data_IF_472826191874
#
_entry.id   IF_472826191874
#
_cell.length_a   1.000
_cell.length_b   1.000
_cell.length_c   1.000
_cell.angle_alpha   90.00
_cell.angle_beta   90.00
_cell.angle_gamma   90.00
#
_symmetry.space_group_name_H-M   'P 1'
#
loop_
_entity.id
_entity.type
_entity.pdbx_description
1 polymer ?
#
# COMPACT_ATOMS: atom_id res chain seq x y z
N UNK A 1 -22.31 28.59 -19.52
CA UNK A 1 -22.02 27.74 -20.66
C UNK A 1 -22.09 26.43 -20.15
N UNK A 2 -23.03 25.73 -20.17
CA UNK A 2 -23.24 24.01 -20.10
C UNK A 2 -22.49 23.58 -20.69
N UNK A 3 -21.30 22.50 -20.41
CA UNK A 3 -20.47 21.52 -21.18
C UNK A 3 -21.84 20.29 -21.25
N UNK A 4 -22.76 20.35 -22.55
CA UNK A 4 -23.32 19.36 -22.80
C UNK A 4 -21.71 18.24 -23.40
N UNK A 5 -21.61 17.41 -22.35
CA UNK A 5 -20.30 16.39 -22.60
C UNK A 5 -21.05 15.07 -22.70
N UNK A 6 -22.33 15.18 -23.71
CA UNK A 6 -22.93 13.71 -23.98
C UNK A 6 -22.01 13.74 -25.65
N UNK A 7 -20.44 12.52 -25.50
CA UNK A 7 -20.25 12.01 -26.38
C UNK A 7 -21.00 10.83 -26.92
N UNK A 8 -21.79 11.58 -27.93
CA UNK A 8 -23.25 10.54 -28.09
C UNK A 8 -23.20 9.13 -29.08
N UNK A 9 -21.78 8.35 -28.41
CA UNK A 9 -21.79 6.77 -28.90
C UNK A 9 -22.46 6.04 -28.03
N UNK A 10 -23.74 5.05 -28.74
CA UNK A 10 -24.18 4.47 -28.31
C UNK A 10 -23.57 3.17 -26.99
N UNK A 11 -24.12 2.93 -26.52
CA UNK A 11 -23.50 2.08 -25.07
C UNK A 11 -23.15 0.86 -25.76
N UNK A 12 -21.80 0.11 -25.19
CA UNK A 12 -21.24 -0.96 -26.15
C UNK A 12 -22.14 -1.85 -25.28
N UNK A 13 -22.13 -3.27 -25.83
CA UNK A 13 -22.25 -4.61 -25.35
C UNK A 13 -21.40 -5.14 -24.36
N UNK A 14 -21.38 -5.85 -23.69
CA UNK A 14 -20.46 -6.58 -23.25
C UNK A 14 -19.31 -7.77 -23.63
N UNK A 15 -19.90 -8.08 -24.62
CA UNK A 15 -18.79 -8.78 -25.91
C UNK A 15 -17.95 -7.75 -26.03
N UNK A 16 -18.09 -6.48 -26.89
CA UNK A 16 -17.14 -5.81 -27.27
C UNK A 16 -15.68 -5.40 -26.58
N UNK A 17 -15.88 -5.42 -25.09
CA UNK A 17 -14.69 -6.05 -24.13
C UNK A 17 -14.09 -7.53 -23.95
N UNK A 18 -14.35 -7.89 -24.55
CA UNK A 18 -13.69 -9.36 -24.94
C UNK A 18 -12.30 -9.17 -25.54
N UNK A 19 -12.50 -8.34 -26.74
CA UNK A 19 -11.11 -8.67 -27.17
C UNK A 19 -10.07 -7.70 -26.67
N UNK A 20 -10.54 -6.42 -26.15
CA UNK A 20 -9.37 -5.62 -25.57
C UNK A 20 -8.98 -6.20 -24.27
N UNK A 21 -10.15 -7.33 -23.57
CA UNK A 21 -9.29 -7.87 -22.28
C UNK A 21 -8.41 -9.04 -22.53
N UNK A 22 -8.88 -9.23 -23.84
CA UNK A 22 -7.57 -10.45 -24.04
C UNK A 22 -6.37 -10.01 -24.46
N UNK A 23 -6.35 -8.72 -25.51
CA UNK A 23 -5.53 -8.17 -25.67
C UNK A 23 -4.50 -7.68 -24.40
N UNK A 24 -5.10 -7.50 -23.02
CA UNK A 24 -4.81 -7.18 -21.79
C UNK A 24 -3.76 -8.20 -21.48
N UNK A 25 -4.30 -9.41 -21.69
CA UNK A 25 -4.23 -11.06 -21.00
C UNK A 25 -2.84 -11.36 -21.96
N UNK A 26 -2.90 -11.20 -23.12
CA UNK A 26 -1.51 -11.28 -24.26
C UNK A 26 -0.27 -10.72 -23.75
N UNK A 27 -0.37 -8.80 -23.60
CA UNK A 27 0.46 -7.79 -22.48
C UNK A 27 0.78 -8.62 -21.70
N UNK A 28 -0.08 -8.88 -20.76
CA UNK A 28 0.28 -9.45 -19.55
C UNK A 28 1.56 -10.61 -19.47
N UNK A 29 1.12 -11.78 -20.48
CA UNK A 29 1.76 -12.79 -20.43
C UNK A 29 3.16 -12.31 -20.60
N UNK A 30 3.83 -11.43 -21.42
CA UNK A 30 4.95 -10.74 -21.97
C UNK A 30 5.57 -10.65 -20.23
N UNK A 31 4.95 -10.42 -19.64
CA UNK A 31 5.38 -10.33 -17.91
C UNK A 31 5.85 -11.09 -16.87
N UNK A 32 5.15 -12.39 -17.36
CA UNK A 32 5.84 -14.01 -16.50
C UNK A 32 6.32 -14.26 -16.30
N UNK A 33 7.49 -14.05 -17.13
CA UNK A 33 8.71 -15.14 -17.99
C UNK A 33 9.99 -14.27 -18.03
N UNK A 34 9.85 -13.18 -17.84
CA UNK A 34 10.81 -12.13 -18.15
C UNK A 34 11.47 -11.45 -16.56
N UNK A 35 12.40 -11.08 -16.43
CA UNK A 35 13.06 -10.42 -15.17
C UNK A 35 12.92 -9.22 -15.18
N UNK A 36 11.91 -8.36 -14.51
CA UNK A 36 11.53 -7.07 -14.41
C UNK A 36 12.32 -6.34 -14.47
N UNK A 37 12.62 -5.35 -14.98
CA UNK A 37 13.41 -3.90 -14.81
C UNK A 37 12.71 -2.74 -14.59
N UNK A 38 13.16 -1.50 -14.50
CA UNK A 38 12.57 -0.63 -14.08
C UNK A 38 11.55 -0.28 -15.38
N UNK A 39 12.20 -0.23 -16.93
CA UNK A 39 11.38 0.19 -17.43
C UNK A 39 10.29 -0.67 -17.97
N UNK A 40 10.40 -2.13 -17.92
CA UNK A 40 9.33 -3.13 -17.42
C UNK A 40 8.31 -2.68 -16.93
N UNK A 41 8.42 -2.53 -15.77
CA UNK A 41 7.70 -1.95 -14.31
C UNK A 41 6.78 -1.02 -14.27
N UNK A 42 7.67 0.03 -15.67
CA UNK A 42 6.66 1.31 -15.93
C UNK A 42 5.66 0.89 -16.44
N UNK A 43 5.90 0.53 -17.70
CA UNK A 43 5.10 -0.31 -19.06
C UNK A 43 3.71 -1.35 -17.89
N UNK A 44 4.51 -2.17 -17.41
CA UNK A 44 3.39 -2.41 -16.26
C UNK A 44 2.11 -1.89 -15.44
N UNK A 45 2.74 -0.51 -15.10
CA UNK A 45 1.90 0.12 -14.13
C UNK A 45 1.04 0.77 -15.40
N UNK A 46 1.61 1.15 -16.59
CA UNK A 46 0.63 1.38 -17.54
C UNK A 46 -0.57 0.57 -18.15
N UNK A 47 -0.28 -0.65 -18.34
CA UNK A 47 -1.26 -1.93 -17.80
C UNK A 47 -1.71 -2.28 -17.54
N UNK A 48 -1.55 -1.85 -15.56
CA UNK A 48 -2.86 -1.26 -14.55
C UNK A 48 -4.04 -0.66 -14.79
N UNK A 49 -3.50 0.61 -15.30
CA UNK A 49 -4.28 2.14 -15.44
C UNK A 49 -5.25 2.08 -16.71
N UNK A 50 -4.49 1.04 -17.95
CA UNK A 50 -5.15 0.63 -18.97
C UNK A 50 -6.22 -0.10 -18.68
N UNK A 51 -6.35 -1.26 -17.73
CA UNK A 51 -6.89 -2.52 -17.32
C UNK A 51 -8.22 -1.72 -16.86
N UNK A 52 -8.05 -0.80 -15.83
CA UNK A 52 -8.70 -0.16 -14.84
C UNK A 52 -9.46 1.10 -15.54
N UNK A 53 -9.16 1.69 -16.53
CA UNK A 53 -9.69 2.82 -17.51
C UNK A 53 -11.08 1.64 -18.08
N UNK A 54 -10.10 0.76 -19.01
CA UNK A 54 -11.70 0.18 -19.72
C UNK A 54 -12.48 -0.85 -18.95
N UNK A 55 -12.08 -0.91 -17.19
CA UNK A 55 -13.03 -1.84 -16.79
C UNK A 55 -14.08 -0.45 -15.85
N UNK A 56 -13.57 1.25 -15.83
CA UNK A 56 -14.06 2.01 -15.94
C UNK A 56 -15.74 2.44 -17.17
N UNK A 57 -14.96 2.28 -17.93
CA UNK A 57 -15.67 2.20 -19.48
C UNK A 57 -16.98 0.92 -19.46
N UNK A 58 -16.55 0.06 -18.89
CA UNK A 58 -17.35 -1.47 -19.21
C UNK A 58 -18.70 -1.01 -17.64
N UNK A 59 -18.10 -0.34 -16.68
CA UNK A 59 -19.28 -0.07 -16.04
C UNK A 59 -20.53 1.06 -16.69
N UNK A 60 -19.36 2.30 -17.11
CA UNK A 60 -20.65 3.18 -17.42
C UNK A 60 -20.98 2.62 -18.42
N UNK A 61 -21.09 2.05 -19.52
CA UNK A 61 -21.95 1.08 -20.71
C UNK A 61 -23.18 0.33 -19.82
N UNK A 62 -22.87 -0.73 -19.16
CA UNK A 62 -23.24 -1.37 -18.04
C UNK A 62 -24.39 -0.11 -17.82
N UNK A 63 -24.33 0.85 -16.88
CA UNK A 63 -24.81 1.36 -16.28
C UNK A 63 -26.50 2.15 -17.01
N UNK A 64 -25.80 2.65 -18.52
CA UNK A 64 -26.24 3.31 -19.35
C UNK A 64 -27.65 2.00 -20.07
N UNK A 65 -27.04 0.89 -20.60
CA UNK A 65 -27.80 -0.43 -21.11
C UNK A 65 -29.03 -0.85 -20.11
N UNK A 66 -28.72 -1.14 -18.72
CA UNK A 66 -29.44 -1.33 -17.24
C UNK A 66 -30.55 -0.30 -17.60
N UNK A 67 -30.33 1.01 -17.66
CA UNK A 67 -31.15 1.81 -17.68
C UNK A 67 -32.08 2.14 -18.75
N UNK A 68 -31.32 1.77 -19.96
CA UNK A 68 -31.92 1.66 -21.21
C UNK A 68 -33.42 0.09 -21.23
N UNK A 69 -32.96 -0.89 -20.66
CA UNK A 69 -33.69 -2.22 -20.70
C UNK A 69 -34.17 -2.75 -19.04
N UNK A 70 -34.91 -2.02 -18.44
CA UNK A 70 -34.94 -1.99 -17.04
C UNK A 70 -35.76 -3.74 -17.28
N UNK A 71 -36.42 -4.12 -17.72
CA UNK A 71 -37.01 -5.77 -17.74
C UNK A 71 -35.80 -6.96 -17.87
N UNK A 72 -34.39 -6.52 -18.62
CA UNK A 72 -33.77 -7.16 -19.01
C UNK A 72 -32.61 -7.05 -17.63
N UNK A 73 -32.72 -6.23 -16.88
CA UNK A 73 -31.52 -5.17 -16.20
C UNK A 73 -30.23 -6.31 -15.73
N UNK A 74 -31.17 -7.26 -15.50
CA UNK A 74 -30.77 -8.47 -13.94
C UNK A 74 -29.56 -9.42 -15.13
N UNK A 75 -29.92 -9.19 -16.80
CA UNK A 75 -29.37 -10.46 -17.37
C UNK A 75 -27.96 -9.51 -17.97
N UNK A 76 -28.23 -7.68 -18.10
CA UNK A 76 -27.13 -7.23 -18.42
C UNK A 76 -26.31 -7.34 -17.53
N UNK A 77 -26.60 -7.08 -16.09
CA UNK A 77 -25.91 -7.20 -15.08
C UNK A 77 -25.08 -8.31 -15.01
N UNK A 78 -25.57 -9.60 -15.19
CA UNK A 78 -24.42 -10.53 -15.29
C UNK A 78 -23.79 -10.97 -16.55
N UNK A 79 -23.91 -10.29 -17.78
CA UNK A 79 -23.04 -10.25 -18.75
C UNK A 79 -21.80 -9.46 -18.06
N UNK A 80 -22.31 -7.89 -17.73
CA UNK A 80 -20.69 -7.41 -17.72
C UNK A 80 -20.52 -8.02 -16.33
N UNK A 81 -21.05 -8.47 -15.13
CA UNK A 81 -20.21 -8.98 -14.06
C UNK A 81 -19.02 -10.28 -14.68
N UNK A 82 -18.93 -10.57 -15.75
CA UNK A 82 -17.91 -12.25 -16.42
C UNK A 82 -16.81 -10.97 -16.70
N UNK A 83 -17.30 -9.73 -17.49
CA UNK A 83 -15.74 -8.58 -17.60
C UNK A 83 -15.44 -7.81 -16.33
N UNK A 84 -16.41 -7.77 -15.54
CA UNK A 84 -16.08 -7.47 -14.37
C UNK A 84 -15.00 -8.17 -13.89
N UNK A 85 -15.22 -9.21 -13.47
CA UNK A 85 -14.52 -10.33 -13.23
C UNK A 85 -13.19 -10.13 -13.53
N UNK A 86 -13.16 -10.81 -15.11
CA UNK A 86 -12.14 -10.86 -15.66
C UNK A 86 -11.05 -9.46 -15.72
N UNK A 87 -11.15 -8.54 -15.96
CA UNK A 87 -10.57 -7.00 -15.57
C UNK A 87 -10.03 -7.29 -14.10
N UNK A 88 -10.63 -7.74 -12.76
CA UNK A 88 -10.61 -7.84 -11.82
C UNK A 88 -9.07 -8.96 -11.34
N UNK A 89 -9.11 -10.00 -12.36
CA UNK A 89 -8.23 -10.91 -12.69
C UNK A 89 -7.03 -10.60 -13.16
N UNK A 90 -7.33 -10.22 -14.22
CA UNK A 90 -6.39 -9.12 -15.09
C UNK A 90 -5.01 -8.41 -13.97
N UNK A 91 -6.02 -7.11 -13.53
CA UNK A 91 -5.72 -6.33 -12.34
C UNK A 91 -4.86 -6.43 -11.32
N UNK A 92 -5.32 -7.83 -10.97
CA UNK A 92 -4.38 -8.63 -9.51
C UNK A 92 -3.45 -9.31 -9.85
N UNK A 93 -3.51 -10.11 -11.32
CA UNK A 93 -1.84 -10.83 -12.01
C UNK A 93 -1.09 -9.47 -12.39
N UNK A 94 -1.22 -8.72 -12.80
CA UNK A 94 -0.13 -7.51 -13.51
C UNK A 94 -0.18 -6.74 -11.84
N UNK A 95 -0.85 -6.89 -10.55
CA UNK A 95 -0.68 -5.80 -9.30
C UNK A 95 0.48 -6.89 -8.49
N UNK A 96 0.16 -8.60 -8.53
CA UNK A 96 1.47 -8.93 -8.29
C UNK A 96 2.80 -9.07 -8.99
N UNK A 97 2.56 -9.20 -9.82
CA UNK A 97 4.30 -9.39 -10.43
C UNK A 97 4.86 -7.84 -10.63
N UNK A 98 3.94 -6.36 -10.28
CA UNK A 98 4.63 -5.21 -10.22
C UNK A 98 5.64 -5.15 -8.59
N UNK A 99 4.30 -5.74 -7.71
CA UNK A 99 4.82 -5.82 -6.34
C UNK A 99 5.62 -7.23 -6.24
N UNK A 100 5.74 -7.78 -6.44
CA UNK A 100 7.11 -8.75 -6.46
C UNK A 100 8.31 -8.03 -7.05
N UNK A 101 8.27 -7.48 -7.82
CA UNK A 101 9.33 -6.88 -8.51
C UNK A 101 9.95 -5.42 -7.61
N UNK A 102 8.75 -4.45 -7.07
CA UNK A 102 9.11 -3.78 -5.74
C UNK A 102 9.59 -4.32 -4.95
N UNK A 103 9.27 -5.23 -4.00
CA UNK A 103 9.52 -5.94 -2.84
C UNK A 103 11.40 -6.05 -2.87
N UNK A 104 12.00 -7.32 -4.05
CA UNK A 104 12.86 -7.40 -4.84
C UNK A 104 13.69 -5.97 -4.69
N UNK A 105 13.46 -4.90 -5.28
CA UNK A 105 14.30 -3.57 -5.40
C UNK A 105 14.30 -2.95 -4.38
N UNK A 106 13.06 -2.98 -3.43
CA UNK A 106 13.29 -2.61 -1.48
C UNK A 106 14.68 -3.59 -0.92
N UNK A 107 14.32 -4.19 -0.95
CA UNK A 107 15.29 -5.53 -0.30
C UNK A 107 16.98 -5.16 -0.98
N UNK A 108 17.21 -5.09 -2.35
CA UNK A 108 18.51 -4.75 -2.65
C UNK A 108 18.88 -3.23 -1.80
N UNK A 109 18.37 -2.24 -2.09
CA UNK A 109 18.15 -1.36 -1.77
C UNK A 109 18.37 -1.18 -0.40
N UNK A 110 17.94 -1.43 0.53
CA UNK A 110 17.95 -1.57 1.68
C UNK A 110 18.96 -2.00 2.16
N UNK A 111 19.53 -3.39 1.52
CA UNK A 111 21.04 -4.16 1.54
C UNK A 111 22.12 -3.01 1.44
N UNK A 112 22.19 -2.35 0.04
CA UNK A 112 22.72 -1.21 -0.26
C UNK A 112 23.27 -0.36 1.12
N UNK A 113 22.39 -0.02 1.68
CA UNK A 113 22.10 1.14 2.61
C UNK A 113 22.68 0.49 3.70
N UNK A 114 22.71 -0.33 4.59
CA UNK A 114 23.16 -1.11 5.25
C UNK A 114 24.61 -1.51 5.22
N UNK A 115 25.11 -1.57 4.31
CA UNK A 115 26.91 -1.87 3.61
C UNK A 115 27.47 -0.54 3.65
N UNK A 116 26.47 0.57 3.27
CA UNK A 116 27.04 1.68 3.03
C UNK A 116 27.30 2.74 4.56
N UNK A 117 26.32 2.23 5.25
CA UNK A 117 26.23 2.34 6.93
C UNK A 117 27.31 1.73 7.86
N UNK A 118 27.62 0.48 7.16
CA UNK A 118 28.50 0.50 7.91
C UNK A 118 30.27 0.38 7.62
N UNK A 119 30.32 1.04 6.44
CA UNK A 119 31.17 1.24 5.56
C UNK A 119 31.72 3.08 6.24
N UNK A 120 30.66 3.72 6.31
CA UNK A 120 31.03 5.11 6.53
C UNK A 120 31.35 4.91 8.45
N UNK A 121 30.62 3.97 8.96
CA UNK A 121 31.15 3.72 10.34
C UNK A 121 32.33 3.88 10.82
N UNK A 122 33.14 2.64 9.91
CA UNK A 122 34.18 2.22 10.11
C UNK A 122 35.09 2.96 9.05
N UNK A 123 34.88 3.72 8.50
CA UNK A 123 35.63 4.76 8.35
C UNK A 123 35.83 6.27 8.61
N UNK A 124 34.63 6.58 9.57
CA UNK A 124 34.69 7.56 10.75
C UNK A 124 35.40 6.92 11.62
N UNK A 125 35.37 5.54 11.96
CA UNK A 125 36.39 5.02 13.69
C UNK A 125 37.60 5.58 13.01
N UNK A 126 38.42 5.18 11.86
CA UNK A 126 39.74 5.16 11.14
C UNK A 126 39.74 6.46 11.32
N UNK A 127 39.13 7.49 10.72
CA UNK A 127 39.67 8.57 10.71
C UNK A 127 39.83 9.69 12.12
N UNK A 128 38.48 9.05 13.22
CA UNK A 128 38.54 9.44 14.53
C UNK A 128 40.29 9.21 15.28
N UNK A 129 40.47 7.66 14.86
CA UNK A 129 42.26 7.19 15.50
C UNK A 129 42.75 7.95 15.01
N UNK A 130 43.31 8.44 13.51
CA UNK A 130 43.96 9.06 12.99
C UNK A 130 44.16 10.41 12.60
N UNK A 131 43.30 11.17 13.32
CA UNK A 131 42.69 12.72 13.57
C UNK A 131 44.23 13.42 14.03
N UNK A 132 44.62 13.01 15.10
CA UNK A 132 45.90 13.54 15.66
C UNK A 132 47.21 13.48 14.47
N UNK A 133 46.93 12.57 13.73
CA UNK A 133 48.12 12.59 12.66
C UNK A 133 48.34 13.32 11.40
N UNK A 134 49.21 14.42 11.88
CA UNK A 134 49.32 15.35 10.58
C UNK A 134 48.63 14.76 9.15
N UNK A 135 49.73 13.96 8.37
CA UNK A 135 49.76 13.56 7.44
C UNK A 135 48.77 12.51 7.43
N UNK A 136 48.02 12.11 7.75
CA UNK A 136 47.01 10.80 7.62
C UNK A 136 45.81 11.24 7.82
N UNK A 137 45.44 12.17 8.52
CA UNK A 137 44.36 13.00 9.11
C UNK A 137 43.66 13.86 8.06
N UNK A 138 44.04 14.33 7.10
CA UNK A 138 42.99 14.95 6.54
C UNK A 138 42.92 13.89 5.10
N UNK A 139 43.70 12.92 4.47
CA UNK A 139 43.15 12.35 3.68
C UNK A 139 41.89 10.99 4.56
N UNK A 140 42.10 10.76 5.49
CA UNK A 140 41.11 9.36 6.27
C UNK A 140 39.86 10.60 6.17
N UNK A 141 39.67 11.92 6.94
CA UNK A 141 38.78 12.69 7.13
C UNK A 141 37.94 12.71 5.26
N UNK A 142 38.41 13.08 4.82
CA UNK A 142 37.97 12.97 3.12
C UNK A 142 37.22 11.84 2.41
N UNK A 143 37.83 10.38 3.01
CA UNK A 143 37.36 9.27 3.21
C UNK A 143 35.92 9.31 4.00
N UNK A 144 36.15 9.65 5.06
CA UNK A 144 34.77 9.36 6.22
C UNK A 144 33.63 10.61 5.61
N UNK A 145 33.87 11.33 5.25
CA UNK A 145 33.16 12.56 4.21
C UNK A 145 32.37 11.91 3.10
N UNK A 146 33.04 11.20 2.03
CA UNK A 146 32.73 10.35 0.49
C UNK A 146 31.85 9.05 1.40
N UNK A 147 32.15 8.75 2.24
CA UNK A 147 31.57 7.43 2.86
C UNK A 147 30.36 7.66 3.66
N UNK A 148 30.17 9.22 4.24
CA UNK A 148 28.89 9.68 4.61
C UNK A 148 27.92 10.26 3.09
N UNK A 149 28.25 10.72 2.40
CA UNK A 149 27.62 11.15 1.17
C UNK A 149 27.15 9.94 0.17
N UNK A 150 27.88 8.70 0.77
CA UNK A 150 27.52 7.42 -0.21
C UNK A 150 26.10 6.97 1.05
N UNK A 151 26.05 6.90 1.92
CA UNK A 151 24.91 6.88 3.19
C UNK A 151 23.80 7.67 2.46
N UNK A 152 24.01 9.17 2.23
CA UNK A 152 22.65 9.65 1.80
C UNK A 152 22.32 9.47 0.28
N UNK A 153 23.36 8.98 -0.66
CA UNK A 153 22.95 8.77 -2.00
C UNK A 153 21.92 7.10 -1.78
N UNK A 154 22.66 6.28 -0.79
CA UNK A 154 22.17 4.98 -0.91
C UNK A 154 20.70 4.90 0.06
N UNK A 155 20.20 6.14 1.06
CA UNK A 155 19.13 6.81 1.58
C UNK A 155 17.94 7.07 0.50
N UNK A 156 18.01 8.12 -0.18
CA UNK A 156 17.57 8.63 -1.09
C UNK A 156 17.40 7.13 -2.08
N UNK A 157 18.13 6.55 -2.26
CA UNK A 157 17.65 5.54 -3.68
C UNK A 157 16.46 4.36 -2.91
N UNK A 158 16.73 4.21 -1.50
CA UNK A 158 16.16 3.24 -0.65
C UNK A 158 14.65 4.10 -0.41
N UNK A 159 14.16 5.28 -0.20
CA UNK A 159 12.92 6.04 -0.15
C UNK A 159 12.05 5.59 -2.03
N UNK A 160 13.00 5.66 -2.81
CA UNK A 160 12.49 6.17 -4.34
C UNK A 160 12.55 4.24 -4.46
N UNK A 161 12.74 3.57 -4.06
CA UNK A 161 13.20 1.41 -4.22
C UNK A 161 11.49 1.33 -4.44
N UNK A 162 10.48 1.62 -3.52
CA UNK A 162 9.01 1.74 -3.25
C UNK A 162 8.46 1.99 -4.28
N UNK A 163 8.98 2.99 -5.44
CA UNK A 163 8.06 3.38 -6.16
C UNK A 163 8.20 3.19 -8.00
N UNK A 164 7.54 3.20 -8.54
CA UNK A 164 7.29 3.01 -9.91
C UNK A 164 6.88 4.30 -10.42
N UNK A 165 6.78 4.45 -11.73
CA UNK A 165 6.52 5.86 -12.32
C UNK A 165 5.72 5.25 -13.60
N UNK A 166 5.14 5.85 -14.38
CA UNK A 166 4.75 5.58 -16.13
C UNK A 166 5.43 5.43 -16.96
N UNK A 167 5.76 4.84 -17.93
CA UNK A 167 6.08 4.91 -19.08
C UNK A 167 5.60 5.87 -20.12
N UNK A 168 4.44 5.87 -20.22
CA UNK A 168 3.75 7.04 -21.01
C UNK A 168 3.76 8.17 -20.29
N UNK A 169 3.53 8.21 -18.78
CA UNK A 169 3.02 9.86 -18.18
C UNK A 169 1.69 9.67 -18.39
N UNK A 170 0.61 8.20 -18.28
CA UNK A 170 -0.46 8.20 -18.23
C UNK A 170 -1.53 7.59 -16.65
N UNK A 171 -0.51 6.50 -16.13
CA UNK A 171 -0.60 6.31 -15.05
C UNK A 171 0.36 6.98 -13.98
N UNK A 172 -0.43 6.96 -12.46
CA UNK A 172 0.10 7.82 -11.62
C UNK A 172 1.54 6.85 -10.87
N UNK A 173 2.29 7.41 -10.36
CA UNK A 173 3.37 6.41 -9.68
C UNK A 173 2.46 5.61 -8.70
N UNK A 174 2.90 4.29 -8.99
CA UNK A 174 2.54 3.29 -7.86
C UNK A 174 3.81 3.06 -6.60
N UNK A 175 3.25 2.74 -5.56
CA UNK A 175 4.38 2.97 -4.33
C UNK A 175 3.73 1.99 -3.33
N UNK A 176 4.75 1.13 -2.54
CA UNK A 176 4.31 0.49 -1.71
C UNK A 176 3.80 1.04 -0.74
N UNK A 177 3.04 -0.01 0.27
CA UNK A 177 2.68 0.67 1.62
C UNK A 177 3.82 0.37 2.68
N UNK A 178 3.25 0.41 3.53
CA UNK A 178 4.24 -0.47 5.05
C UNK A 178 3.06 -0.29 5.90
N UNK A 179 2.52 -1.41 6.18
CA UNK A 179 1.97 -2.08 7.33
C UNK A 179 2.85 -1.96 8.38
N UNK A 180 2.35 -1.70 9.75
CA UNK A 180 2.97 -1.72 11.21
C UNK A 180 2.05 -2.56 11.70
N UNK A 181 1.81 -4.29 12.17
CA UNK A 181 1.23 -5.10 12.99
C UNK A 181 1.72 -5.16 14.11
N UNK A 182 1.13 -4.90 14.89
CA UNK A 182 1.72 -5.01 16.13
C UNK A 182 1.16 -6.41 17.30
N UNK A 183 2.05 -7.34 17.81
CA UNK A 183 1.53 -8.53 17.94
C UNK A 183 1.88 -8.18 19.83
N UNK A 184 1.09 -8.68 20.60
CA UNK A 184 1.20 -8.33 21.98
C UNK A 184 2.11 -9.79 22.55
N UNK A 185 3.35 -9.77 22.95
CA UNK A 185 4.14 -10.74 23.63
C UNK A 185 3.91 -10.97 24.90
N UNK A 186 3.81 -10.32 25.54
CA UNK A 186 3.17 -9.84 26.97
C UNK A 186 2.42 -8.62 27.01
N UNK A 187 1.47 -9.54 27.53
CA UNK A 187 -0.26 -8.54 28.19
C UNK A 187 0.03 -7.48 29.24
N UNK A 188 0.63 -8.10 29.86
CA UNK A 188 1.19 -7.62 31.17
C UNK A 188 2.35 -5.91 31.46
N UNK A 189 3.11 -6.09 30.10
CA UNK A 189 3.95 -5.25 29.74
C UNK A 189 3.13 -4.26 28.64
N UNK A 190 2.51 -4.71 27.62
CA UNK A 190 1.50 -3.95 26.85
C UNK A 190 0.94 -3.67 27.83
N UNK A 191 -0.16 -3.74 28.65
CA UNK A 191 -0.84 -3.52 29.81
C UNK A 191 -0.49 -2.29 30.55
N UNK A 192 0.99 -2.27 30.66
CA UNK A 192 1.99 -1.41 31.45
C UNK A 192 2.32 -0.06 30.84
N UNK A 193 2.51 -0.82 29.66
CA UNK A 193 2.91 0.69 28.41
C UNK A 193 1.80 1.29 27.90
N UNK A 194 0.58 0.89 27.74
CA UNK A 194 -0.64 1.70 27.81
C UNK A 194 -1.70 2.19 28.67
N UNK A 195 -1.32 1.98 29.73
CA UNK A 195 -2.60 2.23 30.77
C UNK A 195 -2.42 3.35 31.05
N UNK A 196 -1.55 4.82 30.61
CA UNK A 196 -2.48 5.56 30.91
C UNK A 196 -2.91 6.80 29.22
N UNK A 197 -3.08 5.14 28.36
CA UNK A 197 -3.71 6.13 27.05
C UNK A 197 -5.11 6.22 27.44
N UNK A 198 -5.92 7.07 27.31
CA UNK A 198 -7.65 7.36 26.87
C UNK A 198 -8.44 6.66 26.58
N UNK A 199 -7.76 5.90 25.57
CA UNK A 199 -8.64 4.97 24.49
C UNK A 199 -8.44 3.54 25.36
N UNK A 200 -7.23 3.32 25.54
CA UNK A 200 -6.94 2.21 26.19
C UNK A 200 -8.12 2.18 27.75
N UNK A 201 -8.53 3.17 28.27
CA UNK A 201 -8.91 3.49 29.63
C UNK A 201 -10.57 3.06 29.36
N UNK A 202 -10.77 3.83 27.90
CA UNK A 202 -12.06 4.13 27.80
C UNK A 202 -12.36 2.80 27.31
N UNK A 203 -11.94 2.04 26.68
CA UNK A 203 -11.65 0.26 26.38
C UNK A 203 -12.28 -0.54 27.91
N UNK A 204 -11.37 -0.32 28.57
CA UNK A 204 -11.28 -0.87 29.85
C UNK A 204 -12.59 -0.58 30.54
N UNK A 205 -13.37 1.03 30.44
CA UNK A 205 -14.55 1.37 31.43
C UNK A 205 -15.65 0.23 30.35
N UNK A 206 -15.44 0.64 29.61
CA UNK A 206 -16.70 0.18 28.82
C UNK A 206 -16.57 -1.70 28.69
N UNK A 207 -15.90 -2.25 28.87
CA UNK A 207 -15.66 -3.53 29.19
C UNK A 207 -15.98 -4.19 31.17
N UNK A 208 -15.83 -3.00 31.89
CA UNK A 208 -16.37 -3.28 32.83
C UNK A 208 -17.56 -2.92 32.97
N UNK A 209 -18.51 -1.84 32.71
CA UNK A 209 -19.28 -1.74 32.18
C UNK A 209 -20.02 -3.27 32.11
N UNK A 210 -19.58 -3.31 30.69
CA UNK A 210 -20.66 -4.43 30.02
C UNK A 210 -20.37 -5.87 31.22
N UNK A 211 -19.63 -5.72 31.83
CA UNK A 211 -19.39 -7.32 32.75
C UNK A 211 -20.42 -6.72 33.90
N UNK A 212 -21.06 -5.71 34.53
CA UNK A 212 -21.62 -5.01 35.56
C UNK A 212 -22.46 -5.34 35.17
N UNK A 213 -23.45 -5.03 33.87
CA UNK A 213 -24.43 -5.51 33.08
C UNK A 213 -24.91 -6.51 32.77
N UNK A 214 -24.11 -7.24 32.62
CA UNK A 214 -23.97 -8.60 32.01
C UNK A 214 -24.31 -9.88 33.57
N UNK A 215 -24.13 -9.26 34.50
CA UNK A 215 -24.44 -9.49 36.03
C UNK A 215 -25.53 -9.39 36.98
N UNK A 216 -26.39 -10.69 36.99
CA UNK A 216 -28.08 -10.47 37.63
C UNK A 216 -27.82 -9.88 39.21
N UNK A 217 -26.35 -9.89 39.66
CA UNK A 217 -26.52 -9.95 40.95
C UNK A 217 -25.76 -8.83 41.49
N UNK A 218 -25.59 -7.83 40.38
CA UNK A 218 -25.21 -6.66 40.57
C UNK A 218 -23.64 -6.05 41.60
N UNK A 219 -22.94 -7.74 41.76
CA UNK A 219 -22.33 -7.67 42.91
C UNK A 219 -21.05 -7.52 42.31
N UNK A 220 -20.45 -7.49 41.31
CA UNK A 220 -18.84 -7.79 41.09
C UNK A 220 -18.43 -6.22 41.01
N UNK A 221 -17.54 -6.65 42.40
CA UNK A 221 -16.20 -5.53 42.50
C UNK A 221 -14.99 -5.73 41.93
N UNK A 222 -14.87 -4.64 41.09
CA UNK A 222 -13.34 -4.69 40.06
C UNK A 222 -12.64 -3.47 41.53
N UNK A 223 -11.24 -4.65 41.76
CA UNK A 223 -10.34 -3.32 41.98
C UNK A 223 -10.03 -2.40 40.89
N UNK A 224 -10.04 -1.14 41.40
CA UNK A 224 -9.49 0.21 40.95
C UNK A 224 -10.58 0.87 39.84
N UNK A 225 -11.89 0.00 39.97
CA UNK A 225 -12.96 0.98 39.50
C UNK A 225 -13.97 0.99 40.38
N UNK A 226 -14.43 2.57 40.26
CA UNK A 226 -15.58 3.15 40.76
C UNK A 226 -17.16 2.87 39.80
N UNK A 227 -17.99 2.96 40.41
CA UNK A 227 -19.27 2.50 39.76
C UNK A 227 -20.05 4.09 40.14
N UNK A 228 -20.51 4.45 39.48
CA UNK A 228 -21.45 5.48 39.97
C UNK A 228 -22.79 5.09 39.69
N UNK A 229 -23.90 4.75 40.31
CA UNK A 229 -25.20 5.10 40.29
C UNK A 229 -25.95 6.30 39.74
N UNK A 230 -26.37 6.53 37.97
CA UNK A 230 -27.15 7.65 38.03
C UNK A 230 -28.56 7.35 37.60
N UNK A 231 -29.50 7.64 38.07
CA UNK A 231 -31.12 7.77 37.66
C UNK A 231 -31.48 8.84 36.97
N UNK A 232 -31.79 8.91 35.75
CA UNK A 232 -32.30 9.79 34.89
C UNK A 232 -33.97 8.92 34.13
N UNK A 233 -35.31 9.65 34.04
CA UNK A 233 -35.93 9.77 33.50
C UNK A 233 -35.68 9.43 32.53
N UNK A 234 -36.45 8.49 31.58
CA UNK A 234 -35.72 7.99 30.38
C UNK A 234 -36.63 9.26 29.21
#
# INVERSE_FOLDING_TARGET
MTHDNTTNNAPKNASDYNAPFEAFEDDLERFKDIEINDGLAAELNDLIKAIQSKAKEANADRVALKKSFADAANEVQAKFNVVRDLAKGLETSAKSILTSYMVKRAEIEAEARHKAEQEAAEKARIAEKLADDAFVGESTAQDAEDAAKLVVLATAREENASRVGSASGVARTASLRTYWDAVISDPAKAAAAFMHDPAVQAVIIKQAEAAMRSDKSKSITFDGVQFNTRQEVA
#
